data_IF_219357727316
#
_entry.id   IF_219357727316
#
_cell.length_a   1.000
_cell.length_b   1.000
_cell.length_c   1.000
_cell.angle_alpha   90.00
_cell.angle_beta   90.00
_cell.angle_gamma   90.00
#
_symmetry.space_group_name_H-M   'P 1'
#
loop_
_entity.id
_entity.type
_entity.pdbx_description
1 polymer ?
#
# COMPACT_ATOMS: atom_id res chain seq x y z
N UNK A 1 15.86 -4.86 -5.52
CA UNK A 1 15.04 -6.04 -6.11
C UNK A 1 15.19 -7.28 -5.34
N UNK A 2 14.24 -7.65 -5.19
CA UNK A 2 14.23 -9.70 -5.09
C UNK A 2 14.31 -9.92 -5.81
N UNK A 3 15.64 -10.27 -6.17
CA UNK A 3 15.76 -11.71 -7.89
C UNK A 3 15.47 -12.99 -6.97
N UNK A 4 13.88 -13.72 -7.01
CA UNK A 4 14.25 -14.78 -7.47
C UNK A 4 15.09 -16.10 -8.08
N UNK A 5 15.26 -17.08 -8.08
CA UNK A 5 16.38 -18.09 -8.92
C UNK A 5 15.00 -18.62 -9.86
N UNK A 6 15.22 -18.96 -10.93
CA UNK A 6 13.93 -19.54 -11.61
C UNK A 6 13.89 -20.45 -10.75
N UNK A 7 14.10 -21.79 -10.25
CA UNK A 7 14.22 -22.71 -9.63
C UNK A 7 13.34 -22.82 -8.56
N UNK A 8 12.90 -21.14 -7.66
CA UNK A 8 12.23 -21.12 -6.79
C UNK A 8 10.98 -20.60 -7.43
N UNK A 9 10.53 -20.67 -8.55
CA UNK A 9 9.54 -20.19 -9.07
C UNK A 9 8.11 -20.53 -8.25
N UNK A 10 8.32 -21.99 -7.45
CA UNK A 10 6.78 -22.16 -6.85
C UNK A 10 6.58 -21.40 -5.96
N UNK A 11 7.69 -20.14 -5.40
CA UNK A 11 7.28 -19.44 -4.62
C UNK A 11 5.83 -18.78 -4.48
N UNK A 12 6.18 -18.04 -5.53
CA UNK A 12 5.27 -17.15 -5.85
C UNK A 12 3.60 -17.64 -6.63
N UNK A 13 3.86 -19.10 -6.78
CA UNK A 13 2.88 -19.53 -7.46
C UNK A 13 1.40 -18.94 -6.64
N UNK A 14 1.40 -18.77 -5.53
CA UNK A 14 -0.19 -18.22 -4.33
C UNK A 14 -0.31 -17.23 -4.54
N UNK A 15 0.95 -16.64 -4.97
CA UNK A 15 1.21 -15.07 -5.21
C UNK A 15 0.19 -14.48 -6.96
N UNK A 16 0.18 -15.79 -7.33
CA UNK A 16 -0.16 -15.46 -9.04
C UNK A 16 -1.68 -15.93 -9.59
N UNK A 17 -1.51 -17.19 -8.33
CA UNK A 17 -2.95 -18.23 -9.04
C UNK A 17 -4.34 -17.51 -8.13
N UNK A 18 -3.93 -16.83 -6.61
CA UNK A 18 -4.99 -16.33 -5.91
C UNK A 18 -5.73 -15.13 -6.81
N UNK A 19 -4.98 -13.92 -7.46
CA UNK A 19 -5.43 -12.83 -8.34
C UNK A 19 -6.03 -13.52 -9.42
N UNK A 20 -5.56 -13.89 -10.43
CA UNK A 20 -5.87 -15.20 -11.42
C UNK A 20 -7.14 -15.96 -11.12
N UNK A 21 -7.62 -16.82 -10.16
CA UNK A 21 -9.36 -17.16 -9.98
C UNK A 21 -10.08 -16.42 -9.67
N UNK A 22 -9.75 -15.01 -9.16
CA UNK A 22 -10.14 -14.36 -8.88
C UNK A 22 -10.96 -13.12 -9.68
N UNK A 23 -9.85 -12.96 -10.73
CA UNK A 23 -10.22 -11.98 -12.10
C UNK A 23 -11.83 -12.63 -12.84
N UNK A 24 -12.52 -11.22 -13.34
CA UNK A 24 -13.48 -12.00 -14.10
C UNK A 24 -13.22 -12.11 -15.40
N UNK A 25 -13.83 -13.54 -16.29
CA UNK A 25 -13.47 -13.73 -17.66
C UNK A 25 -14.08 -13.44 -17.96
N UNK A 26 -14.52 -12.95 -19.60
CA UNK A 26 -15.08 -13.12 -20.42
C UNK A 26 -16.03 -14.10 -20.91
N UNK A 27 -15.12 -15.32 -20.71
CA UNK A 27 -15.51 -16.75 -21.23
C UNK A 27 -16.80 -17.09 -20.14
N UNK A 28 -16.92 -16.66 -19.16
CA UNK A 28 -17.67 -16.80 -17.98
C UNK A 28 -18.79 -16.20 -17.73
N UNK A 29 -19.01 -15.31 -18.62
CA UNK A 29 -19.93 -14.71 -18.66
C UNK A 29 -19.80 -13.57 -17.43
N UNK A 30 -18.18 -12.93 -17.55
CA UNK A 30 -17.59 -11.91 -16.92
C UNK A 30 -17.67 -12.55 -15.06
N UNK A 31 -17.51 -13.55 -14.98
CA UNK A 31 -17.45 -14.18 -13.19
C UNK A 31 -16.40 -14.90 -13.19
N UNK A 32 -15.59 -14.87 -12.16
CA UNK A 32 -14.37 -14.95 -11.75
C UNK A 32 -14.22 -16.78 -12.15
N UNK A 33 -12.97 -17.53 -12.43
CA UNK A 33 -13.04 -19.07 -12.76
C UNK A 33 -13.03 -19.53 -11.18
N UNK A 34 -13.14 -18.95 -9.84
CA UNK A 34 -13.42 -19.38 -8.63
C UNK A 34 -15.19 -19.11 -8.80
N UNK A 35 -15.85 -18.30 -8.93
CA UNK A 35 -17.43 -18.06 -8.70
C UNK A 35 -17.88 -19.13 -9.75
N UNK A 36 -17.34 -19.28 -10.71
CA UNK A 36 -17.81 -20.36 -11.86
C UNK A 36 -17.49 -21.81 -11.67
N UNK A 37 -16.86 -21.83 -10.55
CA UNK A 37 -16.31 -23.56 -9.78
C UNK A 37 -17.17 -23.61 -8.51
N UNK A 38 -16.92 -22.81 -8.07
CA UNK A 38 -17.34 -23.29 -6.48
C UNK A 38 -18.79 -22.33 -6.12
N UNK A 39 -19.68 -21.82 -7.07
CA UNK A 39 -20.38 -20.87 -6.58
C UNK A 39 -20.38 -19.81 -5.73
N UNK A 40 -19.29 -19.74 -5.28
CA UNK A 40 -18.89 -18.64 -3.81
C UNK A 40 -18.46 -17.50 -4.91
N UNK A 41 -18.55 -16.20 -4.24
CA UNK A 41 -18.28 -14.84 -4.41
C UNK A 41 -16.55 -15.10 -4.39
N UNK A 42 -16.16 -15.08 -5.45
CA UNK A 42 -14.34 -14.55 -5.45
C UNK A 42 -14.69 -13.73 -4.15
N UNK A 43 -13.18 -13.54 -3.51
CA UNK A 43 -13.05 -12.65 -2.13
C UNK A 43 -11.20 -12.51 -2.25
N UNK A 44 -11.02 -12.32 -2.70
CA UNK A 44 -9.53 -11.91 -2.58
C UNK A 44 -9.10 -11.03 -1.89
N UNK A 45 -9.29 -10.88 -0.72
CA UNK A 45 -8.39 -10.23 0.42
C UNK A 45 -7.00 -10.38 -0.26
N UNK A 46 -6.49 -9.73 -1.34
CA UNK A 46 -5.13 -9.75 -1.71
C UNK A 46 -4.06 -9.37 -0.22
N UNK A 47 -4.55 -8.35 0.79
CA UNK A 47 -3.99 -8.53 1.86
C UNK A 47 -3.60 -9.90 2.89
N UNK A 48 -4.03 -11.10 2.43
CA UNK A 48 -3.80 -12.28 2.86
C UNK A 48 -2.51 -12.89 2.15
N UNK A 49 -2.18 -12.08 0.88
CA UNK A 49 -0.75 -12.62 0.59
C UNK A 49 0.12 -11.80 0.26
N UNK A 50 -0.40 -10.61 0.79
CA UNK A 50 0.98 -9.80 1.65
C UNK A 50 1.23 -10.39 3.10
N UNK A 51 1.84 -11.43 2.70
CA UNK A 51 3.00 -11.89 3.98
C UNK A 51 3.67 -10.64 4.18
N UNK A 52 3.44 -10.66 5.85
CA UNK A 52 3.95 -8.88 6.31
C UNK A 52 5.86 -9.73 6.44
N UNK A 53 6.25 -9.84 5.14
CA UNK A 53 7.86 -9.15 5.20
C UNK A 53 7.64 -7.97 6.54
N UNK A 54 8.34 -8.27 7.75
CA UNK A 54 8.27 -7.28 8.80
C UNK A 54 9.69 -6.55 7.93
N UNK A 55 9.42 -5.60 6.44
CA UNK A 55 9.44 -4.53 6.45
C UNK A 55 9.49 -3.28 7.75
N UNK A 56 10.37 -3.42 8.83
CA UNK A 56 10.52 -2.62 9.81
C UNK A 56 9.61 -1.54 9.28
N UNK A 57 8.45 -0.97 9.70
CA UNK A 57 7.57 0.70 9.25
C UNK A 57 8.95 1.47 10.04
N UNK A 58 10.40 1.86 9.47
CA UNK A 58 10.84 2.48 10.47
C UNK A 58 10.22 4.01 9.73
N UNK A 59 10.17 4.12 11.18
CA UNK A 59 8.72 5.65 10.65
C UNK A 59 9.60 6.75 10.59
N UNK A 60 9.60 6.94 9.07
CA UNK A 60 9.78 8.09 8.35
C UNK A 60 9.60 9.42 9.25
N UNK A 61 9.56 9.46 10.10
CA UNK A 61 9.32 11.16 11.01
C UNK A 61 10.06 11.82 10.56
N UNK A 62 10.85 11.58 9.66
CA UNK A 62 11.72 13.06 9.04
C UNK A 62 10.76 14.08 8.33
N UNK A 63 9.46 13.66 7.71
CA UNK A 63 8.56 14.36 7.25
C UNK A 63 7.54 15.15 8.23
N UNK A 64 7.05 14.67 8.81
CA UNK A 64 6.37 14.77 9.75
C UNK A 64 7.43 15.78 10.88
N UNK A 65 8.70 15.39 11.14
CA UNK A 65 9.32 16.67 12.16
C UNK A 65 9.89 17.68 11.37
N UNK A 66 10.14 17.69 9.58
CA UNK A 66 10.17 18.65 9.06
C UNK A 66 8.85 19.66 8.70
N UNK A 67 7.65 18.81 8.72
CA UNK A 67 6.67 19.89 8.64
C UNK A 67 6.55 20.65 10.24
N UNK A 68 6.14 20.09 11.32
CA UNK A 68 6.32 20.31 12.37
C UNK A 68 7.55 21.91 12.63
N UNK A 69 8.53 21.62 12.64
CA UNK A 69 9.99 22.63 12.37
C UNK A 69 9.35 23.98 11.07
N UNK A 70 8.95 23.83 10.06
CA UNK A 70 8.21 24.91 9.02
C UNK A 70 6.90 25.74 9.69
N UNK A 71 6.16 25.01 10.04
CA UNK A 71 5.11 25.74 10.94
C UNK A 71 5.81 26.55 11.95
N UNK A 72 6.34 25.82 12.95
CA UNK A 72 7.14 26.88 13.90
C UNK A 72 8.19 28.51 13.60
N UNK A 73 8.34 27.92 12.43
CA UNK A 73 9.13 28.97 11.86
C UNK A 73 8.24 30.00 11.28
N UNK A 74 6.72 29.61 10.27
CA UNK A 74 5.88 30.58 10.20
C UNK A 74 5.30 31.21 11.22
N UNK A 75 5.20 30.28 12.24
CA UNK A 75 4.13 31.00 13.29
C UNK A 75 5.20 31.92 13.98
N UNK A 76 6.45 32.05 14.06
CA UNK A 76 7.48 33.26 15.09
C UNK A 76 7.43 34.12 13.79
N UNK A 77 7.60 34.11 12.36
CA UNK A 77 7.77 35.26 11.71
C UNK A 77 6.25 35.57 10.91
N UNK A 78 5.05 34.87 11.59
CA UNK A 78 3.75 36.05 11.50
C UNK A 78 3.87 36.49 12.64
N UNK A 79 4.07 36.21 13.91
CA UNK A 79 3.92 36.96 15.26
C UNK A 79 5.13 38.23 15.21
N UNK A 80 6.31 37.91 15.02
CA UNK A 80 7.12 39.14 14.64
C UNK A 80 6.53 40.13 13.90
N UNK A 81 6.55 40.08 12.53
CA UNK A 81 5.76 40.78 11.42
C UNK A 81 4.25 41.27 12.15
N UNK A 82 3.54 41.04 13.25
CA UNK A 82 2.18 41.79 13.57
C UNK A 82 2.63 42.35 14.85
N UNK A 83 3.89 41.57 15.55
CA UNK A 83 4.45 42.97 16.76
C UNK A 83 5.47 44.33 15.61
N UNK A 84 5.59 44.15 15.03
CA UNK A 84 6.60 45.42 14.05
C UNK A 84 5.38 45.99 13.50
N UNK A 85 4.12 45.50 13.29
CA UNK A 85 2.74 46.54 12.43
C UNK A 85 2.09 47.18 13.98
N UNK A 86 2.66 46.81 15.20
CA UNK A 86 1.73 46.91 16.28
C UNK A 86 2.59 48.09 16.90
N UNK A 87 4.30 48.27 16.83
CA UNK A 87 4.87 49.41 16.96
C UNK A 87 4.99 50.73 15.79
#
# INVERSE_FOLDING_TARGET
>A
ELKLRATDWHLVLALVLGPLDDMPSDRLSGMAPVTAFTNLPATTSLSAFVSTVTKEVTDINWLDSSRTKHMEKLHREVAATSANKRR
#
